data_IF_225327244311
#
_entry.id   IF_225327244311
#
_cell.length_a   1.000
_cell.length_b   1.000
_cell.length_c   1.000
_cell.angle_alpha   90.00
_cell.angle_beta   90.00
_cell.angle_gamma   90.00
#
_symmetry.space_group_name_H-M   'P 1'
#
loop_
_entity.id
_entity.type
_entity.pdbx_description
1 polymer ?
#
# COMPACT_ATOMS: atom_id res chain seq x y z
N UNK A 1 32.93 -13.79 -7.25
CA UNK A 1 31.86 -13.53 -6.08
C UNK A 1 31.80 -14.75 -4.71
N UNK A 2 31.23 -15.86 -5.13
CA UNK A 2 30.91 -16.77 -3.98
C UNK A 2 32.24 -17.54 -3.38
N UNK A 3 33.73 -17.76 -3.71
CA UNK A 3 34.91 -18.15 -3.75
C UNK A 3 35.12 -17.74 -2.66
N UNK A 4 35.43 -15.80 -2.73
CA UNK A 4 36.05 -15.03 -1.83
C UNK A 4 35.63 -15.03 -1.02
N UNK A 5 34.24 -15.13 -0.36
CA UNK A 5 33.47 -14.96 0.87
C UNK A 5 33.77 -16.36 1.62
N UNK A 6 33.89 -17.36 0.93
CA UNK A 6 34.09 -18.46 2.03
C UNK A 6 36.10 -18.46 2.13
N UNK A 7 37.03 -17.90 1.72
CA UNK A 7 37.67 -17.85 1.85
C UNK A 7 38.39 -16.54 3.04
N UNK A 8 37.32 -15.31 3.19
CA UNK A 8 37.44 -14.38 3.85
C UNK A 8 37.14 -15.37 5.72
N UNK A 9 35.87 -16.20 5.61
CA UNK A 9 35.53 -17.18 6.83
C UNK A 9 36.17 -18.13 7.28
N UNK A 10 36.76 -18.43 6.73
CA UNK A 10 38.01 -18.91 7.23
C UNK A 10 39.53 -18.71 7.77
N UNK A 11 39.62 -17.59 7.25
CA UNK A 11 40.63 -16.65 7.65
C UNK A 11 40.36 -15.85 9.02
N UNK A 12 39.13 -16.03 9.00
CA UNK A 12 38.31 -15.87 10.68
C UNK A 12 38.66 -17.02 11.94
N UNK A 13 38.32 -17.70 11.45
CA UNK A 13 37.79 -19.00 12.44
C UNK A 13 39.49 -19.14 12.38
N UNK A 14 40.40 -18.92 12.05
CA UNK A 14 42.18 -19.77 12.08
C UNK A 14 42.17 -18.64 13.28
N UNK A 15 42.12 -17.11 13.40
CA UNK A 15 41.94 -16.35 14.24
C UNK A 15 41.75 -16.20 15.71
N UNK A 16 40.95 -17.63 15.76
CA UNK A 16 40.28 -17.71 17.45
C UNK A 16 40.83 -18.76 18.02
N UNK A 17 42.32 -19.39 17.75
CA UNK A 17 42.79 -20.48 18.49
C UNK A 17 43.11 -19.78 19.78
N UNK A 18 42.50 -20.13 20.98
CA UNK A 18 42.50 -19.71 22.04
C UNK A 18 41.65 -18.75 23.03
N UNK A 19 40.46 -18.52 22.58
CA UNK A 19 39.89 -18.38 23.38
C UNK A 19 38.45 -19.62 23.83
N UNK A 20 37.83 -19.39 25.16
CA UNK A 20 37.08 -20.09 25.46
C UNK A 20 36.12 -20.20 24.90
N UNK A 21 35.53 -22.09 24.60
CA UNK A 21 34.62 -22.21 23.73
C UNK A 21 33.32 -21.89 24.60
N UNK A 22 33.25 -21.64 26.13
CA UNK A 22 32.48 -20.60 26.59
C UNK A 22 31.69 -19.42 26.25
N UNK A 23 32.88 -18.76 25.55
CA UNK A 23 32.34 -17.21 25.42
C UNK A 23 31.83 -17.13 23.76
N UNK A 24 31.87 -18.14 22.95
CA UNK A 24 31.09 -18.26 21.82
C UNK A 24 29.64 -18.01 21.88
N UNK A 25 29.11 -19.18 22.85
CA UNK A 25 27.79 -19.55 22.83
C UNK A 25 26.85 -18.45 23.51
N UNK A 26 27.20 -17.23 23.57
CA UNK A 26 26.29 -16.14 23.87
C UNK A 26 26.29 -15.14 23.00
N UNK A 27 26.09 -15.51 21.39
CA UNK A 27 26.84 -14.52 20.30
C UNK A 27 25.65 -15.28 18.98
N UNK A 28 24.86 -16.02 19.76
CA UNK A 28 24.27 -16.75 18.58
C UNK A 28 22.61 -17.26 19.37
N UNK A 29 22.37 -16.29 20.03
CA UNK A 29 21.03 -15.92 20.46
C UNK A 29 20.37 -14.76 20.12
N UNK A 30 21.15 -14.83 18.78
CA UNK A 30 20.41 -13.59 18.18
C UNK A 30 18.95 -14.25 17.35
N UNK A 31 18.09 -14.02 17.94
CA UNK A 31 16.42 -14.71 17.45
C UNK A 31 16.27 -14.10 16.04
N UNK A 32 16.65 -15.45 15.37
CA UNK A 32 16.10 -15.75 13.79
C UNK A 32 14.50 -15.47 13.53
N UNK A 33 13.66 -15.09 14.61
CA UNK A 33 12.51 -15.16 14.37
C UNK A 33 11.51 -13.66 14.41
N UNK A 34 12.21 -13.01 13.52
CA UNK A 34 11.04 -11.62 13.66
C UNK A 34 11.97 -10.74 12.37
N UNK A 35 12.81 -10.98 11.85
CA UNK A 35 13.65 -9.61 11.02
C UNK A 35 12.78 -10.08 9.58
N UNK A 36 12.71 -10.98 8.97
CA UNK A 36 11.94 -11.48 7.52
C UNK A 36 10.89 -11.01 7.56
N UNK A 37 9.73 -10.98 7.95
CA UNK A 37 8.04 -10.02 8.10
C UNK A 37 8.36 -9.24 8.18
N UNK A 38 9.08 -8.68 9.46
CA UNK A 38 8.94 -7.02 9.44
C UNK A 38 9.47 -6.26 8.17
N UNK A 39 10.40 -6.56 7.83
CA UNK A 39 11.11 -6.13 6.49
C UNK A 39 9.72 -6.12 5.05
N UNK A 40 8.72 -6.85 5.20
CA UNK A 40 7.73 -6.95 4.31
C UNK A 40 6.98 -6.06 4.45
N UNK A 41 7.07 -5.86 5.96
CA UNK A 41 5.53 -4.81 6.43
C UNK A 41 5.97 -3.01 6.20
N UNK A 42 7.38 -2.75 6.41
CA UNK A 42 8.35 -1.91 6.13
C UNK A 42 8.56 -1.40 4.36
N UNK A 43 8.21 -2.26 3.53
CA UNK A 43 8.35 -1.86 2.53
C UNK A 43 6.91 -1.80 1.58
N UNK A 44 5.82 -2.11 1.94
CA UNK A 44 4.78 -2.10 1.65
C UNK A 44 4.58 -0.85 2.51
N UNK A 45 4.75 -0.15 3.82
CA UNK A 45 4.42 0.88 4.05
C UNK A 45 4.82 1.94 3.77
N UNK A 46 6.02 1.95 2.77
CA UNK A 46 7.14 2.51 1.53
C UNK A 46 6.36 2.89 0.84
N UNK A 47 5.54 1.80 0.35
CA UNK A 47 4.55 1.66 -0.86
C UNK A 47 3.27 2.50 -0.83
N UNK A 48 2.13 2.18 0.27
CA UNK A 48 1.70 3.38 0.89
C UNK A 48 1.70 4.49 0.77
N UNK A 49 2.90 4.63 1.55
CA UNK A 49 3.10 6.44 2.04
C UNK A 49 3.51 7.12 0.68
N UNK A 50 4.32 6.20 -0.13
CA UNK A 50 4.27 6.91 -1.44
C UNK A 50 3.31 7.45 -2.46
N UNK A 51 2.61 6.38 -2.26
CA UNK A 51 0.87 6.17 -2.79
C UNK A 51 0.23 7.75 -2.26
N UNK A 52 0.70 7.59 -0.99
CA UNK A 52 -0.53 8.90 -0.42
C UNK A 52 0.42 10.37 -0.46
N UNK A 53 1.33 10.31 -0.64
CA UNK A 53 2.41 11.52 -0.77
C UNK A 53 2.53 11.60 -2.24
N UNK A 54 1.26 11.10 -3.49
CA UNK A 54 2.13 11.13 -4.82
C UNK A 54 3.13 11.16 -5.13
N UNK A 55 3.94 10.33 -4.66
CA UNK A 55 5.37 9.97 -4.75
C UNK A 55 5.95 8.67 -6.19
N UNK A 56 5.10 9.69 -7.37
CA UNK A 56 5.52 8.46 -8.23
C UNK A 56 7.01 7.63 -8.49
N UNK A 57 7.88 8.45 -9.08
CA UNK A 57 8.64 7.73 -8.59
C UNK A 57 9.70 6.90 -7.66
N UNK A 58 9.08 7.21 -6.45
CA UNK A 58 9.42 5.88 -5.27
C UNK A 58 8.41 4.84 -5.48
N UNK A 59 7.18 4.67 -6.04
CA UNK A 59 6.41 4.00 -6.08
C UNK A 59 6.60 3.17 -7.63
N UNK A 60 6.94 3.87 -8.44
CA UNK A 60 8.07 3.05 -9.30
C UNK A 60 9.08 2.24 -9.11
N UNK A 61 9.59 2.84 -8.30
CA UNK A 61 10.97 2.05 -8.08
C UNK A 61 11.02 0.77 -7.21
N UNK A 62 10.14 0.92 -6.17
CA UNK A 62 9.25 -0.13 -5.12
C UNK A 62 9.09 -1.67 -5.89
N UNK A 63 8.06 -0.90 -7.18
CA UNK A 63 6.95 -1.66 -7.93
C UNK A 63 7.90 -2.70 -8.79
N UNK A 64 8.80 -2.14 -9.59
CA UNK A 64 10.03 -2.56 -10.31
C UNK A 64 10.75 -3.61 -9.52
N UNK A 65 10.91 -3.39 -7.98
CA UNK A 65 11.96 -4.37 -7.29
C UNK A 65 10.91 -5.30 -7.03
N UNK A 66 9.53 -5.21 -6.60
CA UNK A 66 8.57 -6.17 -6.12
C UNK A 66 7.04 -5.67 -6.88
N UNK A 67 7.24 -6.24 -8.37
CA UNK A 67 5.69 -5.83 -8.55
C UNK A 67 4.55 -6.83 -7.49
N UNK A 68 4.75 -7.93 -7.00
CA UNK A 68 3.71 -8.13 -6.27
C UNK A 68 2.68 -7.47 -5.08
N UNK A 69 3.45 -6.55 -4.79
CA UNK A 69 3.20 -5.24 -4.55
C UNK A 69 2.13 -4.59 -4.32
N UNK A 70 1.83 -4.27 -5.62
CA UNK A 70 0.21 -3.69 -6.65
C UNK A 70 -0.96 -4.19 -5.75
N UNK A 71 -0.81 -5.18 -5.42
CA UNK A 71 -1.86 -5.84 -5.08
C UNK A 71 -2.34 -6.40 -3.21
N UNK A 72 -1.11 -6.12 -2.62
CA UNK A 72 -0.59 -5.88 -1.26
C UNK A 72 -1.75 -5.02 -0.47
N UNK A 73 -1.81 -5.11 0.53
CA UNK A 73 -2.52 -4.46 1.47
C UNK A 73 -1.58 -4.42 2.80
N UNK A 74 -1.89 -3.53 3.77
CA UNK A 74 -1.84 -3.28 5.45
C UNK A 74 -2.62 -4.08 5.98
N UNK A 75 -1.89 -4.05 7.46
CA UNK A 75 -3.33 -4.82 7.88
C UNK A 75 -4.55 -4.65 7.84
N UNK A 76 -4.60 -3.31 8.05
CA UNK A 76 -6.56 -2.90 7.63
C UNK A 76 -7.26 -3.40 6.49
N UNK A 77 -6.39 -3.97 5.58
CA UNK A 77 -6.98 -4.32 4.00
C UNK A 77 -6.68 -3.02 3.06
N UNK A 78 -5.85 -1.73 3.61
CA UNK A 78 -5.70 -0.69 2.30
C UNK A 78 -4.53 -0.93 1.38
N UNK A 79 -4.95 -0.98 -0.10
CA UNK A 79 -4.06 -1.37 -0.90
C UNK A 79 -3.28 0.16 -1.28
N UNK A 80 -2.19 0.11 -1.92
CA UNK A 80 -1.77 1.40 -2.77
C UNK A 80 -3.22 2.54 -3.15
N UNK A 81 -3.75 2.03 -4.05
CA UNK A 81 -4.94 2.24 -4.71
C UNK A 81 -5.34 3.32 -3.71
N UNK A 82 -6.21 2.83 -2.54
CA UNK A 82 -7.09 2.99 -1.29
C UNK A 82 -6.19 4.43 -0.88
N UNK A 83 -4.65 4.23 -0.39
CA UNK A 83 -4.07 5.56 -0.21
C UNK A 83 -3.89 6.80 -0.86
N UNK A 84 -3.62 5.90 -2.32
CA UNK A 84 -3.64 7.58 -3.55
C UNK A 84 -5.16 7.98 -3.55
N UNK A 85 -6.52 7.22 -3.38
CA UNK A 85 -7.06 7.49 -3.71
C UNK A 85 -8.27 8.53 -2.33
N UNK A 86 -7.50 8.37 -1.57
CA UNK A 86 -7.99 8.98 -0.12
C UNK A 86 -7.40 10.16 -0.35
N UNK A 87 -6.38 10.79 -0.44
CA UNK A 87 -5.07 11.80 -0.68
C UNK A 87 -4.92 11.95 -1.95
N UNK A 88 -6.13 12.04 -2.72
CA UNK A 88 -5.91 12.84 -3.89
C UNK A 88 -4.78 12.97 -4.61
N UNK A 89 -3.99 12.00 -4.48
CA UNK A 89 -3.08 11.34 -5.45
C UNK A 89 -2.67 11.18 -7.06
N UNK A 90 -3.44 11.86 -7.76
CA UNK A 90 -4.13 11.66 -9.04
C UNK A 90 -2.99 10.75 -9.76
N UNK A 91 -1.64 11.30 -9.73
CA UNK A 91 -0.60 10.66 -10.62
C UNK A 91 -0.34 9.43 -10.30
N UNK A 92 -0.45 8.79 -8.67
CA UNK A 92 -0.63 7.68 -8.17
C UNK A 92 -1.53 6.92 -8.55
N UNK A 93 -2.76 7.34 -8.65
CA UNK A 93 -3.87 6.73 -9.00
C UNK A 93 -4.10 6.48 -10.22
N UNK A 94 -3.68 7.17 -11.37
CA UNK A 94 -3.07 6.88 -12.41
C UNK A 94 -2.46 6.15 -12.46
N UNK A 95 -1.08 6.04 -11.85
CA UNK A 95 -0.23 5.17 -12.12
C UNK A 95 -0.30 3.67 -11.97
N UNK A 96 -1.27 3.46 -10.44
CA UNK A 96 -1.42 2.50 -10.17
C UNK A 96 -2.54 1.54 -10.83
N UNK A 97 -3.47 2.56 -11.49
CA UNK A 97 -4.59 1.76 -12.19
C UNK A 97 -3.86 1.03 -13.63
N UNK A 98 -2.67 1.85 -14.14
CA UNK A 98 -2.35 1.22 -14.86
C UNK A 98 -0.62 0.30 -15.25
N UNK A 99 -0.97 0.25 -13.89
CA UNK A 99 -0.09 -1.00 -13.23
C UNK A 99 -1.00 -2.40 -12.84
N UNK A 100 -2.34 -1.97 -13.19
CA UNK A 100 -3.05 -3.28 -12.69
C UNK A 100 -3.40 -3.11 -11.18
N UNK A 101 -3.89 -2.30 -10.72
CA UNK A 101 -4.03 -2.29 -9.28
C UNK A 101 -5.47 -2.51 -9.59
N UNK A 102 -6.43 -3.29 -8.46
CA UNK A 102 -7.81 -3.67 -8.12
C UNK A 102 -8.33 -2.60 -7.86
N UNK A 103 -9.43 -2.16 -9.01
CA UNK A 103 -10.62 -1.06 -8.52
C UNK A 103 -11.43 -1.78 -7.54
N UNK A 104 -11.39 -2.72 -7.03
CA UNK A 104 -12.36 -3.74 -6.53
C UNK A 104 -11.83 -4.11 -4.77
N UNK A 105 -10.66 -3.61 -5.00
CA UNK A 105 -10.06 -4.38 -3.52
C UNK A 105 -10.90 -4.23 -2.43
N UNK A 106 -10.82 -4.74 -1.43
CA UNK A 106 -11.82 -4.78 -0.24
C UNK A 106 -11.04 -4.14 1.08
N UNK A 107 -11.08 -3.45 2.05
CA UNK A 107 -10.44 -3.19 2.97
C UNK A 107 -11.18 -4.20 4.14
N UNK A 108 -10.98 -4.35 5.60
CA UNK A 108 -11.54 -4.98 6.56
C UNK A 108 -13.05 -4.72 6.83
N UNK A 109 -13.64 -3.52 6.12
CA UNK A 109 -14.20 -2.28 6.66
C UNK A 109 -15.21 -2.77 5.08
N UNK A 110 -15.20 -3.46 4.13
CA UNK A 110 -15.31 -3.68 3.42
C UNK A 110 -15.36 -2.14 2.00
N UNK A 111 -14.61 -1.19 2.21
CA UNK A 111 -14.37 -0.07 1.66
C UNK A 111 -13.35 -0.52 0.69
N UNK A 112 -13.89 -0.29 -1.05
CA UNK A 112 -13.30 0.18 -2.08
C UNK A 112 -12.39 1.39 -2.27
N UNK A 113 -11.01 1.34 -3.06
CA UNK A 113 -10.55 2.95 -3.25
C UNK A 113 -12.05 4.05 -3.63
N UNK A 114 -12.86 3.27 -4.46
CA UNK A 114 -13.94 4.43 -4.28
C UNK A 114 -14.56 5.14 -2.98
N UNK A 115 -14.53 3.99 -1.95
CA UNK A 115 -15.30 4.29 -0.89
C UNK A 115 -14.41 5.48 -0.17
N UNK A 116 -13.15 4.95 -0.01
CA UNK A 116 -11.78 5.90 0.11
C UNK A 116 -12.15 6.94 -0.21
N UNK A 117 -12.34 7.24 -1.65
CA UNK A 117 -12.09 8.72 -2.13
C UNK A 117 -13.35 9.62 -1.95
N UNK A 118 -14.64 8.56 -2.06
CA UNK A 118 -16.09 9.67 -1.49
C UNK A 118 -15.92 9.83 0.24
N UNK A 119 -15.23 9.30 0.79
CA UNK A 119 -15.56 9.49 2.48
C UNK A 119 -14.55 10.66 2.60
N UNK A 120 -13.36 10.86 1.72
CA UNK A 120 -12.68 12.27 1.76
C UNK A 120 -12.76 13.32 0.56
N UNK A 121 -14.02 13.39 0.13
CA UNK A 121 -14.12 14.09 -0.70
C UNK A 121 -13.36 14.71 -1.75
N UNK A 122 -12.65 13.71 -2.75
CA UNK A 122 -11.67 13.51 -3.51
C UNK A 122 -11.99 13.43 -4.87
N UNK A 123 -12.66 14.28 -5.36
CA UNK A 123 -13.03 14.47 -6.45
C UNK A 123 -12.44 14.06 -7.75
N UNK A 124 -11.38 14.71 -7.66
CA UNK A 124 -10.56 14.18 -9.25
C UNK A 124 -10.15 12.36 -9.22
N UNK A 125 -9.68 11.84 -8.24
CA UNK A 125 -9.64 10.34 -8.20
C UNK A 125 -10.75 9.21 -8.01
N UNK A 126 -12.34 10.50 -7.88
CA UNK A 126 -13.49 9.73 -8.10
C UNK A 126 -13.66 9.87 -9.17
N UNK A 127 -13.50 10.57 -10.04
CA UNK A 127 -13.55 11.13 -11.45
C UNK A 127 -13.10 9.47 -11.91
N UNK A 128 -11.19 9.78 -12.00
CA UNK A 128 -10.60 8.80 -12.52
C UNK A 128 -10.87 7.11 -12.28
N UNK A 129 -11.56 6.70 -11.00
CA UNK A 129 -12.33 5.39 -10.57
C UNK A 129 -13.05 5.55 -11.69
N UNK A 130 -14.06 6.24 -11.14
CA UNK A 130 -15.04 6.01 -11.95
C UNK A 130 -14.74 5.73 -13.91
N UNK A 131 -14.07 6.56 -14.35
CA UNK A 131 -14.05 6.46 -15.47
C UNK A 131 -13.44 5.24 -16.24
N UNK A 132 -12.53 4.40 -15.07
CA UNK A 132 -12.01 3.18 -15.04
C UNK A 132 -12.37 1.95 -14.72
N UNK A 133 -14.30 2.35 -14.78
CA UNK A 133 -14.78 1.11 -14.09
C UNK A 133 -15.53 0.79 -12.90
N UNK A 134 -14.73 1.64 -11.76
CA UNK A 134 -15.10 1.08 -10.76
C UNK A 134 -16.68 1.37 -10.31
N UNK A 135 -17.08 0.20 -9.61
CA UNK A 135 -18.29 0.01 -9.23
C UNK A 135 -19.02 0.78 -8.57
N UNK A 136 -19.81 1.97 -8.72
CA UNK A 136 -20.41 3.14 -8.04
C UNK A 136 -21.57 2.24 -7.07
N UNK A 137 -21.95 1.45 -6.81
CA UNK A 137 -22.79 1.14 -6.28
C UNK A 137 -22.63 -0.25 -5.58
N UNK A 138 -20.84 -0.39 -5.38
CA UNK A 138 -20.91 -1.26 -4.67
C UNK A 138 -21.01 -1.02 -3.00
N UNK A 139 -21.24 -1.83 -1.86
CA UNK A 139 -21.87 -1.81 -1.03
C UNK A 139 -20.09 -2.29 -0.03
N UNK A 140 -20.24 -1.25 1.35
CA UNK A 140 -19.07 -1.85 2.38
C UNK A 140 -19.76 -2.58 2.79
N UNK A 141 -19.36 -3.39 4.45
CA UNK A 141 -19.44 -4.04 5.20
C UNK A 141 -20.92 -3.33 6.39
N UNK A 142 -21.16 -1.69 6.16
CA UNK A 142 -22.19 -1.47 7.16
C UNK A 142 -22.89 -1.58 6.02
N UNK A 143 -23.36 -1.59 4.84
CA UNK A 143 -23.80 -1.66 3.64
C UNK A 143 -24.57 0.10 3.31
N UNK A 144 -23.57 0.68 3.49
CA UNK A 144 -23.13 1.97 2.69
C UNK A 144 -22.77 1.87 1.44
N UNK A 145 -22.80 2.61 0.33
CA UNK A 145 -22.43 3.21 -0.92
C UNK A 145 -21.56 4.25 -0.77
N UNK A 146 -20.41 4.28 -1.96
CA UNK A 146 -19.59 5.57 -2.12
C UNK A 146 -20.50 6.91 -1.93
N UNK A 147 -21.65 6.77 -2.54
CA UNK A 147 -22.73 7.89 -2.35
C UNK A 147 -23.33 7.95 -1.03
N UNK A 148 -23.69 7.33 -0.18
CA UNK A 148 -24.07 7.51 1.02
C UNK A 148 -22.58 8.02 1.83
N UNK A 149 -21.64 7.48 1.49
CA UNK A 149 -20.02 8.08 2.30
C UNK A 149 -20.08 9.41 2.10
N UNK A 150 -19.81 9.72 0.73
CA UNK A 150 -19.83 11.58 -0.48
C UNK A 150 -20.96 12.18 0.99
N UNK A 151 -22.33 11.96 0.93
CA UNK A 151 -23.47 12.77 1.52
C UNK A 151 -22.86 12.91 3.66
N UNK A 152 -21.99 12.23 3.90
CA UNK A 152 -21.85 11.31 5.10
C UNK A 152 -20.86 11.84 5.51
N UNK A 153 -20.04 12.61 4.48
CA UNK A 153 -18.38 12.93 4.70
C UNK A 153 -18.62 14.16 5.50
N UNK A 154 -18.02 14.75 5.89
CA UNK A 154 -18.60 15.85 7.67
C UNK A 154 -16.87 17.21 6.75
N UNK A 155 -17.34 17.02 5.46
CA UNK A 155 -16.31 17.76 4.15
C UNK A 155 -16.69 18.80 3.59
N UNK A 156 -16.04 20.01 3.43
CA UNK A 156 -16.54 21.33 2.74
C UNK A 156 -17.57 20.79 1.86
N UNK A 157 -18.79 21.82 1.66
CA UNK A 157 -20.17 21.26 0.72
C UNK A 157 -19.48 21.42 -0.25
N UNK A 158 -18.96 22.34 -1.30
CA UNK A 158 -18.32 22.23 -2.17
C UNK A 158 -17.73 21.10 -2.93
N UNK A 159 -16.97 20.60 -2.24
CA UNK A 159 -16.08 19.72 -2.58
C UNK A 159 -17.18 18.02 -2.52
N UNK A 160 -17.83 17.92 -1.74
CA UNK A 160 -18.92 16.75 -1.37
C UNK A 160 -20.15 16.89 -2.74
N UNK A 161 -20.56 18.58 -3.12
CA UNK A 161 -21.32 18.71 -4.04
C UNK A 161 -20.56 18.07 -5.47
N UNK A 162 -19.52 18.40 -5.72
CA UNK A 162 -18.75 17.71 -6.80
C UNK A 162 -18.76 16.39 -6.42
N UNK A 163 -18.17 15.69 -6.12
CA UNK A 163 -17.83 14.40 -5.25
C UNK A 163 -19.10 14.09 -5.75
N UNK A 164 -20.61 14.34 -5.13
CA UNK A 164 -21.82 13.43 -5.67
C UNK A 164 -22.22 13.80 -7.06
N UNK A 165 -21.92 14.64 -7.44
CA UNK A 165 -21.90 14.80 -9.19
C UNK A 165 -21.47 13.90 -9.94
N UNK A 166 -20.03 13.80 -9.65
CA UNK A 166 -19.50 12.82 -10.43
C UNK A 166 -20.26 11.07 -10.10
N UNK A 167 -20.32 11.06 -9.07
CA UNK A 167 -21.15 9.88 -8.33
C UNK A 167 -22.51 9.95 -9.58
N UNK A 168 -23.37 10.48 -9.48
CA UNK A 168 -24.64 10.91 -9.95
C UNK A 168 -24.47 10.96 -11.48
N UNK A 169 -23.55 10.72 -12.10
CA UNK A 169 -23.19 10.35 -13.84
C UNK A 169 -22.32 9.33 -14.10
N UNK A 170 -21.95 8.88 -13.24
CA UNK A 170 -21.58 7.30 -13.57
C UNK A 170 -22.66 6.75 -13.84
N UNK A 171 -22.18 5.32 -15.24
CA UNK A 171 -22.99 4.64 -15.57
C UNK A 171 -22.93 3.56 -14.90
N UNK A 172 -24.51 3.26 -14.25
CA UNK A 172 -24.60 2.21 -13.90
C UNK A 172 -25.01 0.93 -14.10
#
# INVERSE_FOLDING_TARGET
MKKTVLEAKESIEGAFHGKSEAMFVSAWDYDDDGISEKRKDDILEQLLTAAENNNVPQMKSILSLQPTLIKASDADGYTALHRAAYSNSVDCVNFLISAGASLDARTKDGWTPLHSACNWACYESVGILLSNGADVNSCSNGKLTPLHLAINAQKPLERTCTTVYYLLQAPG
#
